data_IF_125573459157
#
_entry.id   IF_125573459157
#
_cell.length_a   1.000
_cell.length_b   1.000
_cell.length_c   1.000
_cell.angle_alpha   90.00
_cell.angle_beta   90.00
_cell.angle_gamma   90.00
#
_symmetry.space_group_name_H-M   'P 1'
#
loop_
_entity.id
_entity.type
_entity.pdbx_description
1 polymer ?
#
# COMPACT_ATOMS: atom_id res chain seq x y z
N UNK A 1 25.77 -7.07 -24.38
CA UNK A 1 26.52 -5.76 -23.73
C UNK A 1 26.29 -5.78 -22.05
N UNK A 2 26.93 -6.26 -21.61
CA UNK A 2 26.91 -6.07 -20.04
C UNK A 2 27.06 -4.67 -19.72
N UNK A 3 25.91 -4.06 -18.95
CA UNK A 3 25.72 -2.87 -18.37
C UNK A 3 26.47 -3.09 -17.10
N UNK A 4 27.52 -2.24 -17.01
CA UNK A 4 28.86 -2.75 -16.11
C UNK A 4 27.86 -1.84 -14.65
N UNK A 5 28.18 -2.52 -13.68
CA UNK A 5 27.25 -2.53 -12.29
C UNK A 5 28.03 -1.16 -11.62
N UNK A 6 29.34 -0.93 -12.05
CA UNK A 6 30.38 0.07 -11.11
C UNK A 6 29.44 1.65 -11.41
N UNK A 7 28.96 2.44 -12.02
CA UNK A 7 28.91 3.20 -11.62
C UNK A 7 27.18 3.37 -11.05
N UNK A 8 26.37 2.17 -10.41
CA UNK A 8 25.73 2.42 -9.51
C UNK A 8 25.90 2.68 -8.13
N UNK A 9 27.18 2.59 -7.64
CA UNK A 9 27.87 2.13 -7.07
C UNK A 9 28.64 3.88 -6.12
N UNK A 10 28.44 4.29 -7.45
CA UNK A 10 28.77 5.96 -7.57
C UNK A 10 28.45 7.08 -7.60
N UNK A 11 26.53 6.80 -7.87
CA UNK A 11 25.77 7.55 -7.20
C UNK A 11 25.54 7.56 -5.53
N UNK A 12 25.55 8.86 -4.68
CA UNK A 12 25.32 8.85 -3.54
C UNK A 12 23.91 8.11 -3.18
N UNK A 13 23.64 6.80 -3.12
CA UNK A 13 22.48 6.20 -2.69
C UNK A 13 21.81 6.35 -1.53
N UNK A 14 20.46 6.59 -1.55
CA UNK A 14 19.86 5.91 0.46
C UNK A 14 19.48 4.61 0.33
N UNK A 15 19.35 4.66 1.65
CA UNK A 15 18.89 3.31 2.82
C UNK A 15 17.36 3.50 2.90
N UNK A 16 16.56 2.69 2.37
CA UNK A 16 15.38 2.77 3.38
C UNK A 16 14.64 1.77 3.61
N UNK A 17 14.71 1.54 5.05
CA UNK A 17 14.23 0.51 5.95
C UNK A 17 12.36 0.77 6.37
N UNK A 18 11.80 -0.39 5.96
CA UNK A 18 10.50 -0.46 5.73
C UNK A 18 10.32 -1.65 7.22
N UNK A 19 9.79 -0.80 8.22
CA UNK A 19 9.08 -1.78 9.69
C UNK A 19 7.92 -2.33 8.86
N UNK A 20 8.23 -3.60 9.52
CA UNK A 20 7.00 -4.70 8.57
C UNK A 20 5.91 -4.93 9.83
N UNK A 21 4.53 -4.92 9.97
CA UNK A 21 3.54 -5.31 10.35
C UNK A 21 2.28 -5.87 9.86
N UNK A 22 1.99 -7.09 10.41
CA UNK A 22 1.47 -8.39 9.96
C UNK A 22 0.17 -7.32 8.99
N UNK A 23 -0.16 -7.51 7.95
CA UNK A 23 -1.41 -7.59 6.56
C UNK A 23 -2.55 -8.53 7.19
N UNK A 24 -3.75 -8.20 6.95
CA UNK A 24 -5.06 -9.02 7.30
C UNK A 24 -6.18 -8.78 5.60
N UNK A 25 -5.08 -8.82 4.72
CA UNK A 25 -5.51 -9.18 3.49
C UNK A 25 -6.46 -7.98 3.18
N UNK A 26 -7.63 -7.38 3.67
CA UNK A 26 -8.89 -6.50 3.08
C UNK A 26 -8.55 -5.65 2.16
N UNK A 27 -7.65 -4.66 2.56
CA UNK A 27 -7.61 -3.20 2.03
C UNK A 27 -5.82 -3.27 1.62
N UNK A 28 -4.90 -4.49 1.07
CA UNK A 28 -3.81 -4.47 0.98
C UNK A 28 -2.81 -3.69 -0.57
N UNK A 29 -3.98 -3.25 -1.55
CA UNK A 29 -3.41 -2.71 -2.34
C UNK A 29 -3.35 -1.35 -1.98
N UNK A 30 -3.91 -0.88 -0.90
CA UNK A 30 -3.45 0.64 -1.35
C UNK A 30 -2.17 0.72 -0.18
N UNK A 31 -1.15 -0.41 0.36
CA UNK A 31 -0.23 -0.15 0.82
C UNK A 31 0.87 0.21 0.11
N UNK A 32 1.07 -0.46 -0.82
CA UNK A 32 2.46 -0.39 -1.80
C UNK A 32 2.23 1.20 -2.66
N UNK A 33 0.92 1.59 -3.53
CA UNK A 33 1.09 3.33 -3.95
C UNK A 33 1.40 4.09 -2.42
N UNK A 34 1.04 3.81 -0.99
CA UNK A 34 1.27 4.67 0.22
C UNK A 34 2.76 4.99 0.56
N UNK A 35 3.37 3.57 0.69
CA UNK A 35 4.65 3.13 0.40
C UNK A 35 5.45 4.11 -0.74
N UNK A 36 4.78 4.05 -1.52
CA UNK A 36 6.07 4.58 -2.47
C UNK A 36 6.26 6.14 -2.52
N UNK A 37 4.76 6.62 -2.07
CA UNK A 37 4.62 7.98 -1.93
C UNK A 37 5.40 8.43 -0.97
N UNK A 38 5.59 7.77 0.28
CA UNK A 38 6.63 8.17 1.47
C UNK A 38 8.00 7.78 1.13
N UNK A 39 8.69 6.37 0.46
CA UNK A 39 9.95 5.87 0.01
C UNK A 39 10.49 7.64 -0.89
N UNK A 40 9.32 8.14 -1.89
CA UNK A 40 9.83 8.94 -2.99
C UNK A 40 10.31 10.42 -1.91
N UNK A 41 9.20 10.56 -0.95
CA UNK A 41 9.40 11.78 -0.56
C UNK A 41 10.72 12.21 0.34
N UNK A 42 11.50 10.61 1.08
CA UNK A 42 12.44 10.59 2.15
C UNK A 42 13.41 10.10 0.65
N UNK A 43 13.72 9.68 -0.57
CA UNK A 43 14.39 9.70 -1.19
C UNK A 43 15.38 10.96 -1.64
N UNK A 44 14.88 12.15 -1.27
CA UNK A 44 14.97 13.66 -1.04
C UNK A 44 16.52 13.83 -2.59
N UNK A 45 15.81 12.90 -3.73
CA UNK A 45 16.33 13.30 -4.95
C UNK A 45 17.98 12.14 -5.42
N UNK A 46 17.60 11.64 -4.27
CA UNK A 46 18.86 10.16 -4.31
C UNK A 46 17.93 9.15 -5.20
N UNK A 47 18.75 7.95 -5.73
CA UNK A 47 18.21 6.78 -5.85
C UNK A 47 18.26 5.91 -4.60
N UNK A 48 17.00 5.59 -3.77
CA UNK A 48 17.01 4.66 -2.82
C UNK A 48 17.42 2.99 -2.85
N UNK A 49 18.14 2.48 -2.14
CA UNK A 49 17.48 0.98 -1.67
C UNK A 49 16.79 1.22 -0.95
N UNK A 50 16.05 -0.10 -1.25
CA UNK A 50 14.46 -0.55 -0.17
C UNK A 50 15.05 -1.24 0.67
N UNK A 51 14.52 -1.97 1.85
CA UNK A 51 15.15 -2.82 2.76
C UNK A 51 13.96 -3.06 3.58
N UNK A 52 14.28 -4.47 4.25
CA UNK A 52 13.20 -4.64 5.32
C UNK A 52 11.48 -4.90 5.24
N UNK A 53 11.48 -5.14 4.01
CA UNK A 53 10.47 -6.16 3.15
C UNK A 53 10.58 -7.67 2.86
N UNK A 54 11.44 -7.94 3.69
CA UNK A 54 12.09 -9.52 3.62
C UNK A 54 10.67 -10.10 3.31
N UNK A 55 10.04 -10.51 4.73
CA UNK A 55 9.35 -11.28 5.33
C UNK A 55 8.22 -10.76 4.70
N UNK A 56 7.46 -9.79 3.92
CA UNK A 56 6.55 -9.27 2.97
C UNK A 56 6.40 -9.92 1.96
N UNK A 57 7.62 -10.19 1.14
CA UNK A 57 8.23 -10.68 -0.17
C UNK A 57 8.10 -12.32 0.03
N UNK A 58 8.39 -12.59 0.92
CA UNK A 58 8.72 -14.09 0.98
C UNK A 58 7.32 -14.82 1.06
N UNK A 59 6.77 -14.26 2.24
CA UNK A 59 5.41 -14.46 2.52
C UNK A 59 3.97 -14.95 1.05
N UNK A 60 4.12 -13.05 0.64
CA UNK A 60 3.36 -12.39 -0.63
C UNK A 60 4.02 -11.77 -1.41
N UNK A 61 4.52 -12.15 -2.15
CA UNK A 61 5.39 -11.44 -3.64
C UNK A 61 4.70 -10.48 -3.83
N UNK A 62 5.19 -9.00 -4.12
CA UNK A 62 4.23 -7.95 -4.33
C UNK A 62 3.87 -8.33 -5.95
N UNK A 63 2.60 -8.34 -6.40
CA UNK A 63 2.34 -8.34 -7.88
C UNK A 63 3.03 -7.04 -8.61
N UNK A 64 2.83 -7.15 -10.25
CA UNK A 64 3.31 -6.52 -11.54
C UNK A 64 2.08 -5.39 -10.61
N UNK A 65 1.20 -5.20 -10.51
CA UNK A 65 0.01 -4.22 -10.01
C UNK A 65 0.59 -3.31 -9.15
N UNK A 66 0.80 -3.73 -7.99
CA UNK A 66 1.89 -3.72 -6.61
C UNK A 66 2.61 -2.55 -6.97
N UNK A 67 3.43 -3.50 -7.75
CA UNK A 67 4.74 -2.20 -8.24
C UNK A 67 4.82 -1.42 -9.19
N UNK A 68 3.55 -1.57 -10.30
CA UNK A 68 3.72 -0.36 -10.89
C UNK A 68 2.56 0.72 -10.27
N UNK A 69 1.69 0.67 -9.12
CA UNK A 69 1.09 1.49 -8.12
C UNK A 69 2.31 1.82 -7.13
N UNK A 70 3.40 1.39 -6.69
CA UNK A 70 4.34 1.89 -5.84
C UNK A 70 5.08 2.61 -6.91
N UNK A 71 5.63 2.32 -8.40
CA UNK A 71 6.72 2.92 -8.88
C UNK A 71 6.13 4.18 -9.45
N UNK A 72 4.24 4.62 -9.42
CA UNK A 72 3.86 5.61 -9.87
C UNK A 72 3.47 6.61 -8.61
N UNK A 73 3.71 6.03 -7.66
CA UNK A 73 3.75 6.99 -6.11
C UNK A 73 4.59 7.78 -5.82
N UNK A 74 5.91 6.93 -5.98
CA UNK A 74 7.21 6.76 -5.77
C UNK A 74 7.91 8.57 -6.71
N UNK A 75 7.74 8.06 -7.86
CA UNK A 75 7.88 8.96 -9.13
C UNK A 75 6.90 10.46 -8.56
N UNK A 76 6.37 10.87 -8.14
CA UNK A 76 5.36 11.77 -7.57
C UNK A 76 6.21 12.47 -6.58
N UNK A 77 6.41 11.74 -5.92
CA UNK A 77 7.11 12.44 -4.80
C UNK A 77 9.18 12.47 -4.54
N UNK A 78 9.30 11.45 -5.50
CA UNK A 78 11.20 11.63 -5.86
C UNK A 78 11.43 12.41 -6.71
N UNK A 79 12.63 13.18 -6.69
CA UNK A 79 13.12 13.86 -7.75
C UNK A 79 14.32 12.69 -8.72
N UNK A 80 13.71 11.48 -8.77
CA UNK A 80 14.49 10.32 -9.16
C UNK A 80 13.47 9.49 -9.87
N UNK A 81 13.67 9.50 -11.26
CA UNK A 81 12.65 8.07 -11.36
C UNK A 81 13.16 6.52 -11.36
N UNK A 82 14.50 6.10 -10.12
CA UNK A 82 15.23 5.09 -10.14
C UNK A 82 14.69 5.12 -8.72
N UNK A 83 14.44 3.36 -8.10
CA UNK A 83 14.81 3.26 -6.79
C UNK A 83 15.38 1.58 -7.19
N UNK A 84 16.15 1.19 -6.16
CA UNK A 84 16.35 -0.23 -6.01
C UNK A 84 15.59 -1.23 -5.06
N UNK A 85 14.90 -2.40 -4.93
CA UNK A 85 14.23 -3.05 -3.95
C UNK A 85 14.68 -4.34 -3.89
N UNK A 86 15.14 -4.53 -2.35
CA UNK A 86 15.91 -6.10 -2.25
C UNK A 86 14.67 -6.91 -2.06
N UNK A 87 15.21 -7.93 -3.06
CA UNK A 87 14.29 -9.36 -3.37
C UNK A 87 13.50 -8.94 -4.28
N UNK A 88 13.47 -7.84 -5.00
CA UNK A 88 12.31 -7.68 -5.84
C UNK A 88 13.30 -7.07 -7.57
N UNK A 89 13.87 -6.10 -7.34
CA UNK A 89 14.65 -5.70 -8.57
C UNK A 89 15.69 -6.68 -8.70
N UNK A 90 15.89 -6.38 -10.23
CA UNK A 90 16.80 -7.51 -10.53
C UNK A 90 18.08 -7.40 -10.14
N UNK A 91 18.32 -6.18 -10.10
CA UNK A 91 19.95 -5.62 -9.63
C UNK A 91 20.66 -5.25 -8.20
N UNK A 92 19.23 -5.77 -7.44
CA UNK A 92 19.42 -5.81 -6.05
C UNK A 92 19.87 -7.13 -5.58
N UNK A 93 20.53 -7.81 -6.13
CA UNK A 93 21.12 -9.31 -5.42
C UNK A 93 22.06 -8.79 -4.30
N UNK A 94 21.64 -10.04 -3.54
CA UNK A 94 22.57 -10.12 -2.42
C UNK A 94 23.86 -9.33 -2.02
N UNK A 95 24.38 -9.29 -2.76
CA UNK A 95 25.89 -9.40 -2.46
C UNK A 95 25.84 -7.37 -2.88
N UNK A 96 25.32 -7.50 -4.41
CA UNK A 96 24.98 -5.86 -4.92
C UNK A 96 23.92 -5.18 -3.38
N UNK A 97 23.32 -5.39 -2.65
CA UNK A 97 22.98 -5.35 -1.52
C UNK A 97 24.02 -4.67 -0.71
N UNK A 98 24.49 -5.51 -0.18
CA UNK A 98 25.90 -6.02 0.86
C UNK A 98 27.08 -4.44 0.32
N UNK A 99 27.25 -4.12 -1.05
CA UNK A 99 27.90 -3.12 -0.94
C UNK A 99 27.23 -1.98 -0.76
N UNK A 100 26.04 -1.94 -1.21
CA UNK A 100 25.24 -0.24 -1.22
C UNK A 100 24.53 -0.01 0.08
N UNK A 101 24.81 -1.20 1.23
CA UNK A 101 24.53 -0.72 2.50
C UNK A 101 25.68 -0.22 2.71
N UNK A 102 27.09 -0.73 3.05
CA UNK A 102 28.18 -0.19 3.09
C UNK A 102 28.72 1.23 2.61
N UNK A 103 28.09 1.37 1.14
CA UNK A 103 28.24 2.66 0.91
C UNK A 103 27.45 3.91 1.24
N UNK A 104 26.22 3.06 1.59
CA UNK A 104 25.11 4.24 2.51
C UNK A 104 25.10 4.11 4.00
N UNK A 105 26.42 4.05 4.37
CA UNK A 105 26.51 4.60 6.34
C UNK A 105 25.48 5.50 6.49
N UNK A 106 26.04 6.64 6.07
CA UNK A 106 25.97 7.99 6.83
C UNK A 106 24.27 8.38 5.91
N UNK A 107 23.92 7.83 4.88
CA UNK A 107 22.26 8.04 4.33
C UNK A 107 21.69 7.34 4.61
N UNK A 108 21.08 6.75 5.84
CA UNK A 108 20.01 6.14 6.44
C UNK A 108 18.65 6.28 6.66
N UNK A 109 17.39 6.23 6.48
CA UNK A 109 16.41 6.75 6.64
C UNK A 109 15.15 5.68 7.06
N UNK A 110 14.67 5.32 8.27
CA UNK A 110 13.46 4.29 8.06
C UNK A 110 12.10 4.93 7.36
N UNK A 111 11.86 4.14 7.11
CA UNK A 111 10.43 4.25 6.82
C UNK A 111 8.97 4.03 7.80
N UNK A 112 8.57 4.76 8.57
CA UNK A 112 7.57 4.48 9.84
C UNK A 112 6.10 4.09 9.68
N UNK A 113 5.06 3.14 10.35
CA UNK A 113 4.06 3.43 10.09
C UNK A 113 3.14 4.58 10.47
N UNK A 114 3.76 6.30 11.35
CA UNK A 114 3.95 6.94 11.31
C UNK A 114 4.06 8.07 10.04
N UNK A 115 5.07 7.80 9.54
CA UNK A 115 5.48 8.62 8.28
C UNK A 115 3.92 7.92 6.69
N UNK A 116 3.81 6.74 7.37
CA UNK A 116 2.51 6.07 5.99
C UNK A 116 1.36 6.34 6.46
N UNK A 117 0.97 6.69 8.75
CA UNK A 117 -0.06 7.77 8.35
C UNK A 117 -0.32 9.20 8.26
N UNK A 118 1.04 10.04 8.25
CA UNK A 118 1.08 10.77 7.98
C UNK A 118 0.74 11.32 6.58
N UNK A 119 1.43 10.04 5.43
CA UNK A 119 1.44 9.86 4.22
C UNK A 119 -0.54 10.05 3.67
N UNK A 120 -0.95 9.33 4.62
CA UNK A 120 -2.60 8.63 4.38
C UNK A 120 -3.44 9.80 4.45
N UNK A 121 -3.07 10.91 6.45
CA UNK A 121 -3.45 12.13 5.85
C UNK A 121 -3.58 12.97 5.08
N UNK A 122 -2.41 13.38 4.40
CA UNK A 122 -2.11 14.15 3.92
C UNK A 122 -2.72 14.26 2.28
N UNK A 123 -2.72 12.89 1.90
CA UNK A 123 -3.47 11.94 0.68
C UNK A 123 -4.98 12.35 0.58
N UNK A 124 -5.72 12.23 2.39
CA UNK A 124 -7.18 12.87 2.30
C UNK A 124 -7.39 13.99 2.90
N UNK A 125 -6.33 15.01 3.08
CA UNK A 125 -7.02 16.67 3.70
C UNK A 125 -7.05 17.25 2.50
N UNK A 126 -7.71 18.00 3.16
CA UNK A 126 -7.82 19.67 1.97
C UNK A 126 -6.69 20.25 1.98
N UNK A 127 -6.21 20.69 0.65
CA UNK A 127 -5.65 21.97 0.78
C UNK A 127 -6.38 23.24 -0.18
N UNK A 128 -7.01 24.48 0.81
CA UNK A 128 -7.46 25.07 -0.29
C UNK A 128 -6.20 26.21 -0.34
N UNK A 129 -6.09 26.25 -1.65
CA UNK A 129 -5.14 27.02 -2.58
C UNK A 129 -6.21 28.56 -2.64
N UNK A 130 -6.02 29.72 -1.50
CA UNK A 130 -6.31 30.99 -2.22
C UNK A 130 -5.80 31.47 -3.50
N UNK A 131 -7.00 32.02 -3.92
CA UNK A 131 -6.52 32.32 -5.65
C UNK A 131 -5.23 33.50 -5.49
N UNK A 132 -4.09 33.18 -6.57
CA UNK A 132 -2.89 33.76 -6.53
C UNK A 132 -3.06 35.09 -6.57
N UNK A 133 -2.79 35.94 -5.21
CA UNK A 133 -2.58 37.53 -5.12
C UNK A 133 -2.56 37.47 -3.84
N UNK A 134 -2.59 36.78 -3.16
CA UNK A 134 -2.45 37.39 -1.29
C UNK A 134 -0.99 36.29 -0.61
N UNK A 135 -0.35 36.95 0.04
CA UNK A 135 1.15 36.17 0.64
C UNK A 135 0.69 35.26 1.30
N UNK A 136 1.72 34.07 0.40
CA UNK A 136 1.81 32.73 1.54
C UNK A 136 2.34 33.31 2.62
N UNK A 137 1.70 32.67 3.64
CA UNK A 137 1.34 32.30 5.05
C UNK A 137 1.48 30.75 4.99
N UNK A 138 2.40 29.72 5.04
CA UNK A 138 2.75 28.46 5.35
C UNK A 138 1.08 28.22 7.07
N UNK A 139 0.08 28.19 6.37
CA UNK A 139 -0.54 27.39 7.15
C UNK A 139 -1.17 25.68 7.40
N UNK A 140 -0.72 25.61 7.95
CA UNK A 140 -1.21 24.06 8.62
C UNK A 140 -2.48 23.65 8.02
N UNK A 141 -3.22 22.34 7.91
CA UNK A 141 -4.23 22.11 7.15
C UNK A 141 -5.39 22.63 8.61
N UNK A 142 -5.81 23.68 8.55
CA UNK A 142 -6.99 24.11 9.45
C UNK A 142 -8.24 23.97 8.52
N UNK A 143 -9.08 22.79 8.53
CA UNK A 143 -10.02 22.57 8.20
C UNK A 143 -10.74 22.16 9.34
N UNK A 144 -11.85 23.36 9.08
CA UNK A 144 -13.12 23.42 10.64
C UNK A 144 -13.88 22.11 10.54
N UNK A 145 -13.90 22.15 11.78
CA UNK A 145 -14.73 20.77 12.58
C UNK A 145 -16.47 21.01 12.29
N UNK A 146 -16.66 20.24 11.38
CA UNK A 146 -17.75 19.96 10.75
C UNK A 146 -17.99 18.37 11.45
N UNK A 147 -19.02 18.05 12.44
CA UNK A 147 -19.24 16.97 13.24
C UNK A 147 -19.73 15.76 12.26
N UNK A 148 -19.63 15.84 10.94
CA UNK A 148 -20.15 14.89 9.81
C UNK A 148 -19.17 14.34 9.28
N UNK A 149 -19.03 12.95 10.05
CA UNK A 149 -17.93 11.73 9.85
C UNK A 149 -17.71 11.38 8.13
N UNK A 150 -18.53 11.85 7.35
CA UNK A 150 -19.36 11.32 6.27
C UNK A 150 -19.08 12.21 4.84
N UNK A 151 -17.98 12.27 4.40
CA UNK A 151 -18.17 13.49 2.85
C UNK A 151 -19.30 12.95 2.05
N UNK A 152 -19.98 13.68 1.14
CA UNK A 152 -20.74 13.05 -0.12
C UNK A 152 -19.90 13.32 -1.14
N UNK A 153 -19.34 12.17 -2.13
CA UNK A 153 -18.64 11.98 -2.94
C UNK A 153 -19.80 12.48 -4.77
N UNK A 154 -19.19 12.59 -5.52
CA UNK A 154 -19.63 12.68 -6.90
C UNK A 154 -18.91 11.77 -8.16
N UNK A 155 -17.56 11.44 -7.99
CA UNK A 155 -16.56 10.80 -8.75
C UNK A 155 -15.80 10.08 -7.86
N UNK A 156 -15.93 8.64 -8.63
CA UNK A 156 -14.70 7.66 -8.35
C UNK A 156 -13.84 7.73 -9.64
N UNK A 157 -12.18 7.89 -9.60
CA UNK A 157 -11.62 7.77 -10.28
C UNK A 157 -10.49 6.59 -10.23
N UNK A 158 -10.56 6.19 -11.11
CA UNK A 158 -9.58 4.57 -11.54
C UNK A 158 -8.46 4.46 -12.43
N UNK A 159 -7.58 3.86 -12.90
CA UNK A 159 -6.63 3.36 -13.43
C UNK A 159 -5.18 4.68 -13.34
N UNK A 160 -5.23 5.38 -12.37
CA UNK A 160 -3.43 6.51 -12.38
C UNK A 160 -2.76 5.69 -11.58
N UNK A 161 -1.38 4.24 -11.85
CA UNK A 161 -1.49 4.08 -13.48
C UNK A 161 -2.73 3.86 -14.19
N UNK A 162 -2.40 3.64 -15.72
CA UNK A 162 -4.00 3.05 -16.38
C UNK A 162 -3.92 1.29 -15.87
N UNK A 163 -5.38 1.00 -15.67
CA UNK A 163 -6.14 -0.08 -15.05
C UNK A 163 -5.44 -1.31 -15.55
N UNK A 164 -4.84 -1.96 -15.27
CA UNK A 164 -4.33 -3.24 -15.31
C UNK A 164 -5.12 -4.86 -16.55
N UNK A 165 -5.19 -5.58 -16.56
CA UNK A 165 -6.13 -6.53 -17.17
C UNK A 165 -6.47 -7.13 -15.95
N UNK A 166 -5.56 -7.60 -14.88
CA UNK A 166 -5.70 -8.35 -13.34
C UNK A 166 -6.52 -7.03 -12.64
N UNK A 167 -6.28 -5.94 -12.71
CA UNK A 167 -7.51 -4.86 -12.47
C UNK A 167 -8.39 -5.04 -12.74
N UNK A 168 -8.87 -5.17 -13.98
CA UNK A 168 -10.52 -5.22 -14.64
C UNK A 168 -10.45 -6.56 -13.53
N UNK A 169 -11.04 -7.37 -13.75
CA UNK A 169 -11.28 -8.71 -13.41
C UNK A 169 -11.35 -8.68 -11.93
N UNK A 170 -10.41 -8.02 -10.96
CA UNK A 170 -10.81 -8.02 -9.90
C UNK A 170 -11.87 -6.58 -9.38
N UNK A 171 -12.29 -5.49 -10.33
CA UNK A 171 -13.08 -4.88 -10.28
C UNK A 171 -14.06 -5.63 -10.72
N UNK A 172 -14.31 -5.94 -12.01
CA UNK A 172 -15.29 -6.74 -12.37
C UNK A 172 -16.17 -8.11 -11.40
N UNK A 173 -15.44 -8.48 -10.46
CA UNK A 173 -15.66 -9.16 -9.52
C UNK A 173 -15.99 -8.15 -8.38
N UNK A 174 -15.62 -7.37 -7.84
CA UNK A 174 -15.91 -6.60 -6.96
C UNK A 174 -17.27 -5.84 -7.34
N UNK A 175 -18.06 -5.47 -7.91
CA UNK A 175 -19.15 -4.74 -8.09
C UNK A 175 -20.31 -5.54 -8.59
N UNK A 176 -19.75 -7.13 -9.05
CA UNK A 176 -20.79 -8.47 -9.16
C UNK A 176 -20.81 -9.04 -7.69
N UNK A 177 -19.95 -8.84 -6.85
CA UNK A 177 -19.98 -9.41 -5.60
C UNK A 177 -21.22 -9.02 -4.88
N UNK A 178 -22.26 -9.96 -4.58
CA UNK A 178 -23.53 -9.22 -3.13
C UNK A 178 -22.60 -9.13 -1.97
N UNK A 179 -22.97 -7.69 -1.59
CA UNK A 179 -22.49 -7.08 -0.59
C UNK A 179 -23.82 -7.22 0.76
N UNK A 180 -22.85 -8.58 1.50
CA UNK A 180 -24.05 -8.82 2.59
C UNK A 180 -22.59 -9.12 3.51
N UNK A 181 -23.39 -8.24 4.81
CA UNK A 181 -22.56 -8.22 5.88
C UNK A 181 -22.46 -9.51 6.35
N UNK A 182 -20.89 -10.01 5.70
CA UNK A 182 -20.21 -11.18 6.92
C UNK A 182 -20.84 -12.45 6.74
N UNK A 183 -21.84 -12.70 6.15
CA UNK A 183 -22.37 -13.99 6.16
C UNK A 183 -22.75 -14.46 5.15
N UNK A 184 -22.24 -15.56 4.64
CA UNK A 184 -23.18 -16.58 3.38
C UNK A 184 -24.39 -16.79 3.84
N UNK A 185 -25.25 -16.39 2.69
CA UNK A 185 -26.69 -16.72 2.83
C UNK A 185 -26.40 -17.33 1.61
N UNK A 186 -27.78 -18.16 1.46
CA UNK A 186 -28.35 -19.13 0.34
C UNK A 186 -28.71 -18.46 -0.65
N UNK A 187 -28.57 -19.37 -1.93
CA UNK A 187 -28.65 -18.20 -3.45
C UNK A 187 -30.43 -17.71 -3.58
N UNK A 188 -31.02 -17.55 -2.31
CA UNK A 188 -32.32 -17.07 -2.52
C UNK A 188 -32.51 -15.80 -2.04
N UNK A 189 -32.09 -14.92 -1.49
CA UNK A 189 -31.54 -13.52 -1.16
C UNK A 189 -31.11 -12.61 -1.79
N UNK A 190 -31.32 -12.56 -2.81
CA UNK A 190 -30.20 -11.82 -3.99
C UNK A 190 -31.45 -9.79 -3.92
N UNK A 191 -32.38 -9.92 -3.15
CA UNK A 191 -33.21 -8.95 -3.71
C UNK A 191 -33.28 -8.22 -2.68
N UNK A 192 -32.36 -7.28 -2.40
CA UNK A 192 -32.50 -5.57 -2.14
C UNK A 192 -31.54 -4.87 -1.23
N UNK A 193 -30.25 -6.05 -1.56
CA UNK A 193 -28.65 -4.98 -1.25
C UNK A 193 -28.36 -4.94 -2.93
N UNK A 194 -28.20 -3.32 -2.79
CA UNK A 194 -28.24 -2.42 -4.05
C UNK A 194 -26.56 -2.99 -4.82
N UNK A 195 -26.59 -4.14 -5.29
CA UNK A 195 -25.37 -4.47 -5.71
C UNK A 195 -24.80 -2.96 -7.16
N UNK A 196 -26.05 -2.40 -7.25
CA UNK A 196 -25.91 -0.90 -8.18
C UNK A 196 -24.85 0.40 -7.70
N UNK A 197 -24.03 1.16 -8.32
CA UNK A 197 -23.58 2.45 -7.80
C UNK A 197 -24.71 3.53 -7.55
N UNK A 198 -24.11 4.28 -6.64
CA UNK A 198 -25.42 5.26 -6.08
C UNK A 198 -25.80 6.35 -7.53
N UNK A 199 -27.02 6.86 -7.41
CA UNK A 199 -27.42 7.78 -8.57
C UNK A 199 -26.07 9.09 -9.31
N UNK A 200 -25.81 9.42 -8.01
CA UNK A 200 -25.02 10.80 -7.92
C UNK A 200 -23.53 10.32 -7.57
N UNK A 201 -22.96 9.40 -7.90
CA UNK A 201 -21.57 9.27 -8.23
C UNK A 201 -21.67 8.67 -9.34
N UNK A 202 -20.37 9.71 -10.33
CA UNK A 202 -20.01 8.54 -11.45
C UNK A 202 -18.80 7.84 -10.88
N UNK A 203 -18.27 6.63 -11.88
CA UNK A 203 -17.36 5.86 -11.85
C UNK A 203 -16.52 6.31 -13.63
N UNK A 204 -15.43 6.25 -13.23
CA UNK A 204 -14.61 6.73 -14.26
C UNK A 204 -13.42 5.90 -14.03
N UNK A 205 -12.94 4.77 -15.26
CA UNK A 205 -11.89 4.04 -15.54
C UNK A 205 -11.22 4.40 -16.41
N UNK A 206 -9.95 4.94 -16.48
CA UNK A 206 -8.75 4.54 -17.68
C UNK A 206 -7.58 3.29 -17.74
N UNK A 207 -7.49 3.28 -19.05
CA UNK A 207 -6.79 2.15 -19.30
C UNK A 207 -6.01 2.53 -20.56
N UNK A 208 -5.01 1.38 -21.32
CA UNK A 208 -4.20 1.88 -22.25
C UNK A 208 -5.49 1.04 -23.31
N UNK A 209 -4.93 1.36 -24.64
CA UNK A 209 -6.43 1.01 -25.71
C UNK A 209 -5.54 -0.78 -25.68
N UNK A 210 -4.70 -0.85 -25.92
CA UNK A 210 -4.52 -2.84 -25.77
C UNK A 210 -5.20 -3.51 -24.59
N UNK A 211 -4.84 -3.06 -23.32
CA UNK A 211 -5.69 -3.62 -22.52
C UNK A 211 -7.05 -3.36 -22.58
N UNK A 212 -7.49 -2.19 -22.84
CA UNK A 212 -9.08 -2.12 -22.91
C UNK A 212 -9.22 -2.79 -23.72
N UNK A 213 -8.76 -3.23 -25.25
CA UNK A 213 -9.41 -4.34 -26.23
C UNK A 213 -9.39 -5.99 -25.79
N UNK A 214 -8.48 -6.18 -24.72
CA UNK A 214 -8.51 -7.54 -24.11
C UNK A 214 -9.86 -7.73 -23.29
N UNK A 215 -9.45 -6.91 -22.22
CA UNK A 215 -10.81 -6.93 -21.41
C UNK A 215 -11.75 -6.69 -21.93
N UNK A 216 -12.50 -5.97 -23.05
CA UNK A 216 -13.48 -6.55 -23.98
C UNK A 216 -13.50 -7.63 -24.61
N UNK A 217 -12.96 -8.23 -24.92
CA UNK A 217 -12.94 -9.29 -25.35
C UNK A 217 -13.15 -10.61 -24.48
N UNK A 218 -13.00 -10.34 -23.00
CA UNK A 218 -13.04 -11.24 -22.01
C UNK A 218 -14.58 -11.30 -21.48
N UNK A 219 -14.86 -9.69 -21.91
CA UNK A 219 -16.33 -9.48 -21.30
C UNK A 219 -16.21 -8.49 -20.19
N UNK A 220 -15.23 -8.37 -19.33
CA UNK A 220 -14.92 -7.14 -17.90
C UNK A 220 -15.98 -6.07 -17.96
N UNK A 221 -15.14 -5.48 -19.14
CA UNK A 221 -15.70 -3.92 -19.70
C UNK A 221 -17.06 -3.93 -19.95
N UNK A 222 -18.15 -4.94 -19.83
CA UNK A 222 -19.43 -4.73 -20.29
C UNK A 222 -20.25 -5.31 -19.23
N UNK A 223 -19.44 -5.93 -18.14
CA UNK A 223 -19.81 -6.03 -16.48
C UNK A 223 -19.72 -4.58 -15.87
N UNK A 224 -18.90 -3.70 -16.47
CA UNK A 224 -18.42 -2.51 -15.76
C UNK A 224 -19.81 -1.46 -16.01
N UNK A 225 -19.44 -1.57 -17.50
CA UNK A 225 -20.59 -0.22 -18.07
C UNK A 225 -21.75 -0.96 -18.06
N UNK A 226 -22.23 -2.04 -17.86
CA UNK A 226 -23.66 -2.25 -17.45
C UNK A 226 -23.86 -1.77 -15.81
N UNK A 227 -22.93 -1.91 -14.93
CA UNK A 227 -23.12 -1.59 -13.49
C UNK A 227 -23.21 0.10 -13.22
N UNK A 228 -22.60 0.68 -14.64
CA UNK A 228 -22.60 2.11 -14.53
C UNK A 228 -20.67 3.07 -14.63
N UNK A 229 -20.34 2.09 -14.97
CA UNK A 229 -18.85 2.75 -15.15
C UNK A 229 -18.68 3.12 -16.46
N UNK A 230 -18.10 4.18 -16.43
CA UNK A 230 -17.45 4.84 -17.60
C UNK A 230 -15.85 4.71 -18.44
N UNK A 231 -15.46 4.49 -19.46
CA UNK A 231 -14.35 3.65 -19.79
C UNK A 231 -13.51 4.72 -21.17
N UNK A 232 -12.54 5.27 -20.42
CA UNK A 232 -11.33 6.16 -21.21
C UNK A 232 -10.27 5.93 -21.39
N UNK A 233 -10.44 6.26 -22.83
CA UNK A 233 -8.82 4.68 -23.07
C UNK A 233 -7.59 6.56 -23.80
N UNK A 234 -6.61 5.99 -23.21
CA UNK A 234 -5.59 6.85 -23.37
C UNK A 234 -5.56 8.13 -22.77
N UNK A 235 -6.05 8.49 -22.04
CA UNK A 235 -5.80 9.60 -21.27
C UNK A 235 -5.05 9.63 -19.78
N UNK A 236 -4.49 9.72 -19.06
CA UNK A 236 -3.79 10.21 -17.86
C UNK A 236 -5.02 11.02 -17.31
N UNK A 237 -5.17 10.49 -15.56
CA UNK A 237 -6.04 11.20 -14.51
C UNK A 237 -5.00 12.69 -14.75
N UNK A 238 -4.03 12.89 -15.02
CA UNK A 238 -3.32 14.06 -14.63
C UNK A 238 -3.27 14.71 -15.91
N UNK A 239 -3.74 14.55 -16.80
CA UNK A 239 -3.53 15.25 -17.90
C UNK A 239 -5.58 15.68 -18.40
N UNK A 240 -6.29 15.84 -17.33
CA UNK A 240 -7.52 15.58 -17.28
C UNK A 240 -7.90 17.17 -16.72
N UNK A 241 -8.09 17.87 -17.62
CA UNK A 241 -8.56 19.81 -17.30
C UNK A 241 -10.05 19.64 -17.12
N UNK A 242 -10.55 20.69 -16.60
CA UNK A 242 -12.01 20.99 -16.32
C UNK A 242 -12.57 20.91 -17.37
N UNK A 243 -11.45 21.43 -18.54
CA UNK A 243 -12.06 22.16 -20.16
C UNK A 243 -12.25 20.74 -20.55
N UNK A 244 -11.85 19.54 -20.75
CA UNK A 244 -11.93 17.99 -21.16
C UNK A 244 -13.23 17.46 -21.30
N UNK A 245 -14.00 17.58 -20.00
CA UNK A 245 -15.48 16.99 -20.17
C UNK A 245 -15.13 15.87 -19.15
N UNK A 246 -14.20 15.30 -18.97
CA UNK A 246 -14.10 13.79 -18.22
C UNK A 246 -14.63 13.99 -16.72
N UNK A 247 -13.83 15.31 -15.97
CA UNK A 247 -14.74 15.90 -14.61
C UNK A 247 -15.52 17.12 -14.89
N UNK A 248 -16.77 16.59 -14.47
CA UNK A 248 -18.26 17.28 -14.74
C UNK A 248 -17.84 18.54 -13.93
N UNK A 249 -18.64 19.87 -14.16
CA UNK A 249 -18.12 20.94 -13.20
C UNK A 249 -19.08 20.86 -11.66
N UNK A 250 -19.97 19.96 -11.60
CA UNK A 250 -20.79 19.81 -10.05
C UNK A 250 -19.98 18.47 -9.23
N UNK A 251 -18.51 17.72 -9.54
CA UNK A 251 -17.88 16.76 -8.98
C UNK A 251 -17.20 17.93 -8.13
N UNK A 252 -17.39 17.94 -6.34
CA UNK A 252 -16.50 18.85 -5.89
C UNK A 252 -15.52 17.81 -5.26
N UNK A 253 -15.97 16.55 -4.91
CA UNK A 253 -15.37 15.74 -4.17
C UNK A 253 -15.01 14.07 -4.55
N UNK A 254 -13.90 14.18 -4.87
CA UNK A 254 -13.06 12.94 -5.79
C UNK A 254 -12.61 11.29 -4.72
N UNK A 255 -12.84 10.78 -5.24
CA UNK A 255 -12.16 9.42 -4.11
C UNK A 255 -11.16 8.75 -5.44
N UNK A 256 -10.27 7.96 -4.83
CA UNK A 256 -9.26 7.20 -5.85
C UNK A 256 -8.30 6.42 -5.17
N UNK A 257 -7.83 4.92 -5.81
CA UNK A 257 -6.67 4.59 -5.54
C UNK A 257 -5.56 4.42 -5.64
N UNK A 258 -5.56 6.31 -6.42
CA UNK A 258 -4.05 6.15 -7.00
C UNK A 258 -3.57 7.33 -5.89
N UNK A 259 -2.62 7.37 -5.07
CA UNK A 259 -1.93 8.16 -4.26
C UNK A 259 -0.91 9.17 -5.22
N UNK A 260 -0.65 8.66 -6.38
CA UNK A 260 -0.68 10.07 -7.39
C UNK A 260 -1.24 10.71 -8.09
N UNK A 261 -2.65 10.62 -8.44
CA UNK A 261 -4.01 11.52 -8.42
C UNK A 261 -4.32 12.30 -7.36
N UNK A 262 -4.27 11.22 -5.82
CA UNK A 262 -4.40 11.78 -5.19
C UNK A 262 -3.93 13.19 -4.63
N UNK A 263 -2.57 13.01 -4.76
CA UNK A 263 -1.54 14.20 -4.84
C UNK A 263 -1.63 15.19 -5.72
N UNK A 264 -1.56 14.95 -7.10
CA UNK A 264 -2.06 16.14 -8.16
C UNK A 264 -3.46 16.50 -8.20
N UNK A 265 -4.07 15.74 -8.23
CA UNK A 265 -5.80 16.50 -8.25
C UNK A 265 -6.27 17.78 -7.52
N UNK A 266 -5.72 17.83 -6.00
CA UNK A 266 -5.98 19.01 -5.36
C UNK A 266 -5.40 20.69 -6.50
N UNK A 267 -4.29 19.94 -6.92
CA UNK A 267 -3.43 21.23 -8.09
C UNK A 267 -3.95 21.47 -8.66
N UNK A 268 -4.16 20.57 -9.68
CA UNK A 268 -5.14 20.63 -11.02
C UNK A 268 -5.86 20.77 -11.61
N UNK A 269 -6.78 20.07 -10.80
CA UNK A 269 -8.52 20.20 -11.25
C UNK A 269 -9.14 20.79 -9.60
N UNK A 270 -8.16 21.09 -8.80
CA UNK A 270 -9.41 21.87 -7.38
C UNK A 270 -10.35 21.38 -6.48
N UNK A 271 -10.29 20.19 -6.50
CA UNK A 271 -10.97 18.77 -6.10
C UNK A 271 -11.21 18.36 -5.16
N UNK A 272 -11.76 18.18 -3.74
CA UNK A 272 -11.29 17.74 -2.79
C UNK A 272 -11.05 16.35 -2.86
N UNK A 273 -9.81 15.43 -2.24
CA UNK A 273 -9.67 14.26 -2.75
C UNK A 273 -9.93 13.49 -1.54
N UNK A 274 -10.48 11.93 -1.96
CA UNK A 274 -9.77 10.61 -0.50
C UNK A 274 -9.00 9.68 -1.57
N UNK A 275 -7.93 9.39 -0.60
CA UNK A 275 -7.31 7.81 -1.21
C UNK A 275 -7.85 7.06 -0.45
N UNK A 276 -8.38 5.98 -1.16
CA UNK A 276 -8.75 4.41 -0.80
C UNK A 276 -8.28 3.48 -1.30
N UNK A 277 -8.50 2.17 -1.18
CA UNK A 277 -8.45 0.79 -1.45
C UNK A 277 -9.29 0.85 -2.25
N UNK A 278 -9.40 -0.34 -3.18
CA UNK A 278 -9.78 -0.53 -4.70
C UNK A 278 -11.02 -0.98 -4.28
N UNK A 279 -11.25 -1.90 -3.37
CA UNK A 279 -12.40 -2.07 -2.66
C UNK A 279 -13.19 -1.07 -1.90
N UNK A 280 -12.44 -0.05 -1.09
CA UNK A 280 -12.84 1.13 -0.66
C UNK A 280 -13.69 2.47 -1.98
N UNK A 281 -12.98 2.33 -2.32
CA UNK A 281 -13.29 3.00 -3.91
C UNK A 281 -14.93 2.65 -4.34
N UNK A 282 -15.31 1.36 -4.85
CA UNK A 282 -15.96 0.72 -5.14
C UNK A 282 -17.38 1.15 -3.70
N UNK A 283 -16.97 0.45 -2.55
CA UNK A 283 -17.81 0.68 -1.77
C UNK A 283 -18.37 2.15 -1.78
N UNK A 284 -17.67 3.43 -1.49
CA UNK A 284 -17.79 4.27 -1.78
C UNK A 284 -18.80 4.98 -3.19
N UNK A 285 -18.27 4.11 -4.24
CA UNK A 285 -19.58 4.30 -5.21
C UNK A 285 -20.64 4.04 -4.85
N UNK A 286 -21.33 2.93 -3.70
CA UNK A 286 -21.95 2.31 -3.65
C UNK A 286 -22.90 3.32 -2.39
N UNK A 287 -22.01 3.53 -1.81
CA UNK A 287 -23.14 4.57 -0.61
C UNK A 287 -23.40 5.88 -0.96
N UNK A 288 -22.50 6.55 -2.02
CA UNK A 288 -22.26 7.91 -2.46
C UNK A 288 -21.63 8.70 -1.15
N UNK A 289 -20.71 8.27 0.04
CA UNK A 289 -20.11 8.69 1.05
C UNK A 289 -18.74 8.13 1.38
N UNK A 290 -17.90 8.78 1.89
CA UNK A 290 -16.75 8.27 1.84
C UNK A 290 -16.34 8.69 3.67
N UNK A 291 -16.44 7.90 4.33
CA UNK A 291 -15.65 8.93 6.03
C UNK A 291 -14.01 8.94 5.85
N UNK A 292 -13.75 10.09 6.49
CA UNK A 292 -12.43 11.02 6.51
C UNK A 292 -11.37 9.71 7.34
N UNK A 293 -12.12 8.91 8.28
CA UNK A 293 -11.48 7.95 9.14
C UNK A 293 -11.29 6.66 9.02
N UNK A 294 -11.95 6.30 7.60
CA UNK A 294 -11.51 5.09 7.57
C UNK A 294 -10.36 4.87 6.50
N UNK A 295 -9.36 4.21 7.85
CA UNK A 295 -8.10 4.08 7.48
C UNK A 295 -8.17 2.70 7.06
N UNK A 296 -6.90 1.83 6.60
CA UNK A 296 -6.92 0.53 6.33
C UNK A 296 -6.56 -0.11 7.72
N UNK A 297 -6.93 -1.11 8.15
CA UNK A 297 -6.80 -2.19 9.30
C UNK A 297 -4.96 -1.99 9.83
N UNK A 298 -4.49 -2.39 8.87
CA UNK A 298 -2.91 -2.32 8.73
C UNK A 298 -2.52 -1.00 9.49
N UNK A 299 -2.80 -0.10 9.08
CA UNK A 299 -2.21 1.04 9.41
C UNK A 299 -2.94 2.09 10.87
N UNK A 300 -4.31 1.31 11.36
CA UNK A 300 -4.78 1.82 12.30
C UNK A 300 -4.24 1.34 13.38
N UNK A 301 -3.96 2.00 14.86
CA UNK A 301 -3.45 2.00 15.58
C UNK A 301 -3.59 0.58 16.51
N UNK A 302 -4.54 -0.21 15.87
CA UNK A 302 -5.69 -1.49 16.67
C UNK A 302 -4.56 -2.93 16.12
N UNK A 303 -3.85 -2.42 15.23
CA UNK A 303 -2.95 -3.64 14.58
C UNK A 303 -1.42 -3.59 15.18
N UNK A 304 -1.04 -2.80 16.22
CA UNK A 304 0.37 -2.95 16.82
C UNK A 304 0.53 -4.07 17.59
N UNK A 305 1.41 -4.71 17.24
CA UNK A 305 2.50 -5.47 18.56
C UNK A 305 3.36 -4.64 18.25
N UNK A 306 4.08 -4.65 19.60
CA UNK A 306 5.20 -4.27 19.60
C UNK A 306 6.53 -4.71 19.13
N UNK A 307 6.89 -3.92 17.95
CA UNK A 307 8.25 -4.95 17.63
C UNK A 307 9.73 -4.14 18.16
N UNK A 308 10.30 -5.00 19.22
CA UNK A 308 11.65 -4.65 19.68
C UNK A 308 12.42 -4.44 18.26
N UNK A 309 12.81 -3.09 17.57
CA UNK A 309 14.55 -3.67 17.06
C UNK A 309 15.35 -3.41 18.56
N UNK A 310 16.35 -4.12 18.61
CA UNK A 310 17.07 -4.09 19.91
C UNK A 310 18.19 -2.87 19.13
N UNK A 311 17.79 -1.88 18.94
CA UNK A 311 19.60 -0.81 18.33
C UNK A 311 21.15 -1.41 19.07
N UNK A 312 21.44 -2.47 17.92
CA UNK A 312 22.97 -2.55 18.20
C UNK A 312 23.34 -1.13 17.50
N UNK A 313 23.52 -0.37 18.53
CA UNK A 313 24.59 0.98 18.74
C UNK A 313 25.41 0.28 19.31
N UNK A 314 26.92 -0.75 18.78
CA UNK A 314 27.37 -1.47 19.82
C UNK A 314 28.20 -2.08 18.17
N UNK A 315 28.28 -1.97 17.36
CA UNK A 315 29.83 -2.12 16.72
C UNK A 315 29.68 -4.10 16.29
N UNK A 316 28.87 -4.89 15.87
CA UNK A 316 28.79 -5.88 16.16
C UNK A 316 27.68 -6.62 15.25
N UNK A 317 28.21 -6.16 14.09
CA UNK A 317 28.34 -7.71 13.21
C UNK A 317 27.12 -7.99 12.24
N UNK A 318 26.25 -7.16 11.13
CA UNK A 318 25.86 -7.78 10.51
C UNK A 318 25.79 -8.61 9.28
N UNK A 319 27.43 -9.10 9.61
CA UNK A 319 27.93 -10.52 9.16
C UNK A 319 27.19 -11.54 9.77
N UNK A 320 26.63 -11.59 11.01
CA UNK A 320 26.69 -12.67 11.59
C UNK A 320 25.19 -13.55 11.13
N UNK A 321 24.14 -12.41 10.49
CA UNK A 321 22.71 -12.70 9.96
C UNK A 321 22.53 -13.22 8.48
N UNK A 322 23.60 -12.72 7.42
CA UNK A 322 23.97 -12.59 6.20
C UNK A 322 24.93 -14.29 5.85
N UNK A 323 25.49 -14.76 7.17
CA UNK A 323 26.56 -16.39 7.07
C UNK A 323 25.61 -17.14 7.67
N UNK A 324 24.92 -17.26 8.59
CA UNK A 324 23.45 -17.95 9.19
C UNK A 324 22.70 -18.55 7.63
N UNK A 325 22.19 -17.73 6.95
CA UNK A 325 21.32 -17.71 5.87
C UNK A 325 21.65 -18.68 4.49
N UNK A 326 23.20 -17.80 3.89
CA UNK A 326 23.92 -18.55 3.28
C UNK A 326 24.44 -20.18 3.43
N UNK A 327 24.27 -20.52 4.71
CA UNK A 327 24.89 -22.05 4.91
C UNK A 327 23.61 -22.94 5.53
N UNK A 328 22.54 -22.45 5.11
CA UNK A 328 20.76 -23.06 5.00
C UNK A 328 20.37 -23.86 6.27
N UNK A 329 20.80 -23.06 7.18
CA UNK A 329 20.36 -23.79 8.19
C UNK A 329 18.98 -23.16 9.04
N UNK A 330 18.31 -23.76 8.99
CA UNK A 330 17.06 -23.21 9.60
C UNK A 330 16.73 -22.79 11.18
N UNK A 331 15.56 -21.67 10.68
CA UNK A 331 15.67 -20.68 11.83
C UNK A 331 15.37 -21.02 13.31
N UNK A 332 15.45 -22.93 13.43
CA UNK A 332 14.97 -23.06 14.69
C UNK A 332 16.45 -23.62 15.34
N UNK A 333 17.62 -23.31 15.27
CA UNK A 333 18.79 -23.46 15.92
C UNK A 333 19.38 -22.32 16.64
N UNK A 334 18.16 -21.30 16.37
CA UNK A 334 18.93 -19.73 17.69
C UNK A 334 17.88 -19.12 18.34
N UNK A 335 17.99 -20.65 19.41
CA UNK A 335 17.36 -20.39 20.41
C UNK A 335 17.27 -19.21 21.40
N UNK A 336 17.00 -17.47 22.11
CA UNK A 336 17.10 -16.98 22.40
C UNK A 336 17.48 -17.57 23.72
N UNK A 337 18.71 -17.43 24.63
CA UNK A 337 18.88 -18.04 26.27
C UNK A 337 17.85 -17.43 26.97
N UNK A 338 17.22 -17.75 28.12
CA UNK A 338 16.40 -17.05 28.78
C UNK A 338 16.88 -16.16 29.73
N UNK A 339 16.48 -15.31 29.84
CA UNK A 339 17.31 -14.61 31.35
C UNK A 339 16.12 -14.61 31.81
N UNK A 340 16.41 -15.18 33.67
CA UNK A 340 15.06 -15.53 34.59
C UNK A 340 15.13 -14.33 35.42
N UNK A 341 13.84 -13.60 34.97
CA UNK A 341 12.74 -12.68 35.40
C UNK A 341 12.77 -13.87 37.36
N UNK A 342 12.82 -13.77 38.05
CA UNK A 342 12.62 -14.58 39.88
C UNK A 342 11.20 -13.33 39.95
N UNK A 343 10.18 -14.36 40.08
CA UNK A 343 8.52 -13.79 40.97
C UNK A 343 8.75 -14.55 42.07
N UNK A 344 9.19 -13.73 43.25
CA UNK A 344 8.90 -14.70 44.62
C UNK A 344 7.00 -14.98 44.56
N UNK A 345 6.35 -16.29 44.48
CA UNK A 345 5.73 -16.51 45.58
C UNK A 345 5.44 -18.10 45.90
N UNK A 346 5.51 -19.52 46.79
CA UNK A 346 5.86 -20.36 47.12
C UNK A 346 4.66 -21.22 46.81
N UNK A 347 5.24 -22.91 46.64
CA UNK A 347 5.21 -24.17 46.78
C UNK A 347 4.16 -24.41 47.95
N UNK A 348 3.31 -25.25 47.33
CA UNK A 348 2.82 -26.81 47.85
C UNK A 348 2.86 -27.84 46.68
N UNK A 349 3.43 -28.75 46.28
CA UNK A 349 3.85 -30.00 47.16
C UNK A 349 2.94 -31.12 46.39
N UNK A 350 3.58 -31.96 45.37
CA UNK A 350 3.16 -33.79 45.28
C UNK A 350 4.04 -34.17 44.39
N UNK A 351 4.79 -35.28 44.84
CA UNK A 351 5.61 -35.67 43.45
C UNK A 351 4.91 -36.86 42.68
N UNK A 352 6.05 -36.36 41.38
CA UNK A 352 5.54 -37.60 40.86
C UNK A 352 5.83 -39.34 40.93
N UNK A 353 5.24 -40.32 40.30
CA UNK A 353 5.62 -41.82 39.73
C UNK A 353 4.82 -41.97 38.95
N UNK A 354 5.45 -42.20 37.97
CA UNK A 354 5.25 -42.96 36.97
C UNK A 354 6.37 -44.35 36.97
N UNK A 355 6.15 -45.71 36.40
CA UNK A 355 6.36 -46.02 35.49
C UNK A 355 5.68 -47.26 35.06
N UNK A 356 5.64 -48.14 33.58
CA UNK A 356 6.23 -48.18 32.41
C UNK A 356 5.37 -49.56 31.87
N UNK A 357 5.28 -49.61 30.45
CA UNK A 357 5.31 -51.00 29.61
C UNK A 357 4.02 -51.21 28.77
N UNK A 358 4.03 -52.08 27.66
CA UNK A 358 4.63 -52.07 26.52
C UNK A 358 4.49 -51.79 25.63
N UNK A 359 5.07 -51.83 23.88
CA UNK A 359 5.25 -51.82 22.68
C UNK A 359 6.08 -52.96 22.24
N UNK A 360 5.20 -53.85 21.17
CA UNK A 360 5.61 -54.87 20.82
C UNK A 360 5.81 -54.46 19.30
N UNK A 361 6.84 -54.98 18.35
CA UNK A 361 7.01 -55.17 17.52
C UNK A 361 6.09 -54.78 16.45
N UNK A 362 6.92 -54.64 14.74
CA UNK A 362 6.98 -55.38 13.69
C UNK A 362 7.55 -54.69 12.43
N UNK A 363 8.86 -55.69 12.04
CA UNK A 363 9.63 -56.14 11.32
C UNK A 363 10.27 -54.69 10.66
#
# INVERSE_FOLDING_TARGET
>A
MSIDAAPLLAACGKLLMVSDDDDDGGDADCYWPLLGYVCGMKARGRIPLITGLDQLINTVPPTIDDLKAFSAAFGTTASTPLFHMAGVTPDASPDAILDWESSCIADREFVTMDDMRSAWETLNCHHHREPVGRSQSEEACHDVDDDDDADAIQLVCLGNPHLSLNEFSLLANLVTADVTDGVMTSPERRAESSTSKHPGVDVIITSGPDILTQARSIGYVSVLEEWGASLVSDTCWCMAQESDSIIASHVEKLVTNSAKYAHYAPGLVNRQVRFRSLKGCIDAARSGVVSRRDEPAWLSSAARRPFLYQAVVGGGSVKAYHTAVARGLSAAALRPIPVPFRFLWPIKSLPLLLPPFAYHALR
#
